data_IF_730080863099
#
_entry.id   IF_730080863099
#
_cell.length_a   1.000
_cell.length_b   1.000
_cell.length_c   1.000
_cell.angle_alpha   90.00
_cell.angle_beta   90.00
_cell.angle_gamma   90.00
#
_symmetry.space_group_name_H-M   'P 1'
#
loop_
_entity.id
_entity.type
_entity.pdbx_description
1 polymer ?
#
# COMPACT_ATOMS: atom_id res chain seq x y z
N UNK A 1 -32.65 -21.44 5.35
CA UNK A 1 -31.33 -22.34 6.02
C UNK A 1 -30.42 -20.79 6.53
N UNK A 2 -29.63 -21.04 7.52
CA UNK A 2 -28.56 -20.51 8.29
C UNK A 2 -27.15 -20.57 7.88
N UNK A 3 -26.45 -20.24 6.62
CA UNK A 3 -25.29 -20.19 6.44
C UNK A 3 -23.93 -19.19 7.55
N UNK A 4 -22.70 -20.45 7.24
CA UNK A 4 -21.64 -19.79 8.23
C UNK A 4 -20.69 -20.01 7.03
N UNK A 5 -20.08 -19.18 6.72
CA UNK A 5 -18.97 -18.61 6.21
C UNK A 5 -17.67 -18.96 6.69
N UNK A 6 -16.83 -19.92 6.78
CA UNK A 6 -15.75 -19.61 7.83
C UNK A 6 -14.53 -20.14 6.84
N UNK A 7 -13.21 -20.15 7.39
CA UNK A 7 -11.67 -20.67 7.23
C UNK A 7 -11.40 -21.38 8.03
N UNK A 8 -10.53 -22.52 7.54
CA UNK A 8 -9.34 -22.80 8.95
C UNK A 8 -8.16 -23.29 7.71
N UNK A 9 -7.20 -23.29 8.59
CA UNK A 9 -5.91 -23.60 7.68
C UNK A 9 -5.39 -24.60 8.90
N UNK A 10 -5.43 -25.92 8.33
CA UNK A 10 -4.91 -27.40 8.67
C UNK A 10 -3.50 -26.78 8.79
N UNK A 11 -2.71 -27.22 10.23
CA UNK A 11 -1.36 -27.72 10.28
C UNK A 11 -0.91 -28.24 9.42
N UNK A 12 0.18 -27.59 8.39
CA UNK A 12 0.63 -28.01 7.33
C UNK A 12 0.13 -28.24 6.17
N UNK A 13 -1.13 -27.82 6.02
CA UNK A 13 -2.15 -27.82 5.03
C UNK A 13 -2.63 -26.06 3.97
N UNK A 14 -3.37 -26.71 3.46
CA UNK A 14 -3.93 -25.11 2.59
C UNK A 14 -4.62 -24.34 3.18
N UNK A 15 -4.77 -23.14 3.44
CA UNK A 15 -5.91 -22.65 3.94
C UNK A 15 -7.31 -23.03 2.75
N UNK A 16 -8.60 -23.10 3.91
CA UNK A 16 -9.49 -23.56 3.08
C UNK A 16 -10.93 -22.92 3.42
N UNK A 17 -11.93 -22.68 2.86
CA UNK A 17 -12.97 -22.45 2.78
C UNK A 17 -13.72 -23.33 3.48
N UNK A 18 -14.33 -23.27 4.62
CA UNK A 18 -15.32 -24.14 4.94
C UNK A 18 -17.18 -23.83 5.30
N UNK A 19 -18.31 -24.10 4.83
CA UNK A 19 -19.29 -23.97 5.23
C UNK A 19 -20.32 -24.83 5.74
N UNK A 20 -20.99 -24.41 6.59
CA UNK A 20 -22.01 -24.52 8.31
C UNK A 20 -23.30 -24.35 7.44
N UNK A 21 -24.17 -25.15 7.33
CA UNK A 21 -25.85 -24.52 7.44
C UNK A 21 -26.46 -25.52 8.48
N UNK A 22 -27.76 -24.62 9.01
CA UNK A 22 -28.38 -25.53 9.71
C UNK A 22 -30.25 -24.67 9.68
N UNK A 23 -30.65 -25.32 9.99
CA UNK A 23 -31.83 -24.99 10.12
C UNK A 23 -32.21 -23.57 10.96
N UNK A 24 -31.94 -23.71 12.23
CA UNK A 24 -31.70 -23.13 12.71
C UNK A 24 -30.67 -22.52 13.59
N UNK A 25 -30.81 -20.83 13.79
CA UNK A 25 -29.47 -20.21 14.25
C UNK A 25 -28.39 -21.11 15.20
N UNK A 26 -29.18 -21.71 16.10
CA UNK A 26 -28.58 -22.21 17.46
C UNK A 26 -28.24 -23.86 16.95
N UNK A 27 -28.44 -24.33 15.54
CA UNK A 27 -27.72 -25.34 15.16
C UNK A 27 -28.98 -26.65 15.52
N UNK A 28 -28.97 -28.17 14.95
CA UNK A 28 -27.08 -28.29 14.99
C UNK A 28 -26.84 -27.76 13.19
N UNK A 29 -25.40 -27.83 13.22
CA UNK A 29 -24.87 -27.41 12.35
C UNK A 29 -23.99 -28.70 11.51
N UNK A 30 -24.31 -28.92 10.23
CA UNK A 30 -23.67 -29.16 9.25
C UNK A 30 -22.47 -28.73 8.39
N UNK A 31 -20.98 -29.46 8.47
CA UNK A 31 -20.11 -28.91 8.05
C UNK A 31 -19.69 -29.42 6.69
N UNK A 32 -19.37 -28.60 5.62
CA UNK A 32 -18.62 -29.13 4.22
C UNK A 32 -17.43 -28.45 4.01
N UNK A 33 -16.54 -28.94 2.97
CA UNK A 33 -15.93 -28.02 2.38
C UNK A 33 -16.41 -27.68 1.49
N UNK A 34 -15.74 -26.05 1.23
CA UNK A 34 -16.36 -25.07 -0.06
C UNK A 34 -15.39 -25.13 -1.10
N UNK A 35 -14.04 -24.77 -0.37
CA UNK A 35 -13.27 -24.74 -1.42
C UNK A 35 -11.93 -24.84 -0.90
N UNK A 36 -10.56 -25.45 -1.61
CA UNK A 36 -9.49 -25.94 -1.35
C UNK A 36 -8.50 -25.62 -2.86
N UNK A 37 -8.14 -24.59 -2.92
CA UNK A 37 -7.29 -24.11 -3.87
C UNK A 37 -6.44 -23.08 -3.81
N UNK A 38 -5.57 -23.30 -4.15
CA UNK A 38 -4.28 -22.29 -4.00
C UNK A 38 -4.33 -21.21 -3.00
N UNK A 39 -5.02 -21.93 -1.91
CA UNK A 39 -4.82 -21.04 -0.55
C UNK A 39 -5.78 -19.77 -0.39
N UNK A 40 -6.32 -19.86 -1.57
CA UNK A 40 -7.41 -18.71 -1.44
C UNK A 40 -8.93 -19.12 -0.87
N UNK A 41 -9.30 -18.03 0.02
CA UNK A 41 -10.14 -18.24 1.67
C UNK A 41 -10.71 -17.15 1.66
N UNK A 42 -11.37 -16.69 2.77
CA UNK A 42 -11.57 -15.75 3.43
C UNK A 42 -12.20 -14.36 2.65
N UNK A 43 -13.67 -14.71 2.90
CA UNK A 43 -14.73 -13.33 2.38
C UNK A 43 -15.81 -14.02 2.70
N UNK A 44 -17.13 -14.08 1.13
CA UNK A 44 -18.12 -14.23 1.28
C UNK A 44 -18.79 -14.38 0.35
N UNK A 45 -20.20 -14.64 0.10
CA UNK A 45 -20.80 -15.00 -1.11
C UNK A 45 -21.64 -13.87 -1.49
N UNK A 46 -22.08 -13.74 -2.59
CA UNK A 46 -22.35 -12.02 -3.31
C UNK A 46 -23.35 -13.14 -4.58
N UNK A 47 -24.85 -12.84 -3.96
CA UNK A 47 -25.72 -12.75 -5.58
C UNK A 47 -25.54 -11.03 -6.37
N UNK A 48 -25.82 -11.58 -7.75
CA UNK A 48 -25.68 -10.37 -8.34
C UNK A 48 -27.11 -10.42 -8.86
N UNK A 49 -27.51 -8.91 -9.65
CA UNK A 49 -28.74 -8.33 -9.31
C UNK A 49 -29.65 -9.61 -11.33
N UNK A 50 -28.78 -10.22 -11.58
CA UNK A 50 -29.49 -11.01 -12.65
C UNK A 50 -29.35 -12.53 -12.27
N UNK A 51 -28.94 -12.85 -10.48
CA UNK A 51 -29.29 -14.10 -9.82
C UNK A 51 -28.21 -15.37 -9.75
N UNK A 52 -26.85 -14.67 -10.71
CA UNK A 52 -25.77 -15.65 -10.36
C UNK A 52 -25.39 -15.39 -9.00
N UNK A 53 -24.71 -15.88 -8.65
CA UNK A 53 -23.92 -15.92 -7.07
C UNK A 53 -22.06 -16.13 -7.19
N UNK A 54 -21.42 -15.50 -6.72
CA UNK A 54 -19.97 -15.78 -6.73
C UNK A 54 -19.87 -15.65 -5.37
N UNK A 55 -18.49 -15.75 -5.04
CA UNK A 55 -17.80 -15.86 -3.95
C UNK A 55 -16.32 -14.78 -4.25
N UNK A 56 -16.52 -13.75 -2.97
CA UNK A 56 -15.41 -12.34 -3.47
C UNK A 56 -14.30 -13.18 -1.82
N UNK A 57 -13.09 -13.79 -2.53
CA UNK A 57 -12.36 -14.46 -1.69
C UNK A 57 -10.79 -13.31 -2.09
N UNK A 58 -10.01 -13.98 -1.04
CA UNK A 58 -8.21 -13.26 -0.97
C UNK A 58 -7.33 -14.23 -1.40
N UNK A 59 -6.17 -14.32 -1.49
CA UNK A 59 -4.98 -14.91 -1.04
C UNK A 59 -3.86 -13.83 -0.84
N UNK A 60 -3.47 -14.60 0.27
CA UNK A 60 -2.06 -13.26 0.79
C UNK A 60 -1.03 -13.54 -0.43
N UNK A 61 -0.47 -12.72 -0.88
CA UNK A 61 0.53 -12.74 -1.72
C UNK A 61 1.95 -12.11 -1.98
N UNK A 62 1.90 -12.38 -0.80
CA UNK A 62 3.95 -11.66 -0.54
C UNK A 62 3.64 -9.94 -0.01
N UNK A 63 4.77 -9.44 -0.36
CA UNK A 63 5.07 -8.40 -0.01
C UNK A 63 3.71 -7.08 -0.65
N UNK A 64 3.18 -7.81 -2.02
CA UNK A 64 1.98 -6.75 -2.13
C UNK A 64 0.84 -6.93 -1.18
N UNK A 65 0.36 -8.12 -0.73
CA UNK A 65 -0.29 -7.80 0.01
C UNK A 65 -1.67 -9.01 -0.37
N UNK A 66 -2.84 -8.72 0.00
CA UNK A 66 -4.11 -9.78 -0.31
C UNK A 66 -3.93 -9.27 -2.02
N UNK A 67 -4.77 -10.32 -2.52
CA UNK A 67 -4.91 -10.31 -4.11
C UNK A 67 -6.44 -10.72 -3.83
N UNK A 68 -7.51 -10.28 -4.18
CA UNK A 68 -8.92 -10.79 -4.28
C UNK A 68 -8.90 -11.38 -5.74
N UNK A 69 -9.96 -12.13 -4.98
CA UNK A 69 -10.51 -13.23 -6.41
C UNK A 69 -11.91 -13.34 -6.51
N UNK A 70 -12.47 -13.72 -7.32
CA UNK A 70 -14.12 -13.46 -7.93
C UNK A 70 -14.25 -14.92 -8.54
N UNK A 71 -15.01 -16.07 -7.48
CA UNK A 71 -15.10 -17.35 -7.58
C UNK A 71 -16.51 -17.54 -7.77
N UNK A 72 -16.88 -18.42 -9.08
CA UNK A 72 -18.23 -18.54 -9.65
C UNK A 72 -18.74 -19.50 -8.26
N UNK A 73 -20.11 -19.45 -8.03
CA UNK A 73 -20.79 -20.40 -6.87
C UNK A 73 -22.02 -20.95 -7.53
N UNK A 74 -22.23 -21.96 -7.39
CA UNK A 74 -23.91 -22.79 -7.84
C UNK A 74 -24.25 -23.10 -6.44
N UNK A 75 -25.50 -23.50 -6.49
CA UNK A 75 -26.08 -23.89 -5.90
C UNK A 75 -26.31 -25.07 -5.62
N UNK A 76 -26.03 -26.67 -4.93
CA UNK A 76 -26.59 -28.16 -5.31
C UNK A 76 -27.16 -27.94 -3.65
N UNK A 77 -28.02 -29.55 -4.21
CA UNK A 77 -29.16 -29.40 -3.22
C UNK A 77 -28.85 -28.44 -1.24
N UNK A 78 -29.25 -27.40 -1.60
CA UNK A 78 -28.54 -26.16 -0.64
C UNK A 78 -27.57 -26.38 -0.21
N UNK A 79 -26.62 -26.54 -0.57
CA UNK A 79 -24.92 -25.82 -0.81
C UNK A 79 -24.52 -25.04 -1.42
N UNK A 80 -23.54 -24.08 -0.89
CA UNK A 80 -23.07 -23.33 -2.18
C UNK A 80 -21.64 -24.27 -2.88
N UNK A 81 -21.64 -24.60 -4.25
CA UNK A 81 -20.59 -25.27 -4.36
C UNK A 81 -19.48 -23.82 -5.28
N UNK A 82 -18.68 -23.50 -4.57
CA UNK A 82 -17.06 -22.41 -5.03
C UNK A 82 -16.24 -22.83 -5.91
N UNK A 83 -16.25 -22.71 -7.30
CA UNK A 83 -15.47 -22.42 -8.10
C UNK A 83 -15.69 -23.48 -9.35
N UNK A 84 -15.10 -23.84 -10.10
CA UNK A 84 -15.33 -24.39 -11.37
C UNK A 84 -14.52 -26.18 -11.06
N UNK A 85 -15.14 -26.75 -10.86
CA UNK A 85 -15.00 -28.26 -10.58
C UNK A 85 -13.94 -28.48 -9.21
N UNK A 86 -14.33 -27.49 -8.32
CA UNK A 86 -13.72 -27.34 -6.95
C UNK A 86 -12.09 -26.43 -7.14
N UNK A 87 -11.80 -25.81 -8.24
CA UNK A 87 -10.98 -24.49 -8.85
C UNK A 87 -11.20 -23.47 -8.68
N UNK A 88 -9.82 -22.40 -8.67
CA UNK A 88 -10.28 -21.45 -8.69
C UNK A 88 -10.06 -21.02 -10.07
N UNK A 89 -11.11 -20.85 -10.79
CA UNK A 89 -10.65 -19.93 -12.23
C UNK A 89 -10.10 -18.73 -12.21
N UNK A 90 -9.01 -18.88 -13.05
CA UNK A 90 -8.21 -17.98 -13.69
C UNK A 90 -8.73 -16.89 -14.36
N UNK A 91 -9.76 -17.12 -15.52
CA UNK A 91 -10.49 -15.90 -16.05
C UNK A 91 -11.79 -16.70 -15.97
N UNK A 92 -12.59 -15.38 -15.74
CA UNK A 92 -14.25 -15.48 -15.81
C UNK A 92 -15.19 -14.91 -17.01
N UNK A 93 -15.63 -15.31 -17.59
CA UNK A 93 -15.93 -14.57 -18.87
C UNK A 93 -17.46 -13.71 -18.14
N UNK A 94 -17.42 -12.39 -18.40
CA UNK A 94 -18.04 -11.75 -17.60
C UNK A 94 -18.69 -10.64 -18.93
N UNK A 95 -19.76 -10.17 -18.46
CA UNK A 95 -19.95 -8.82 -19.34
C UNK A 95 -18.85 -7.59 -19.37
N UNK A 96 -18.74 -7.41 -20.69
CA UNK A 96 -17.67 -5.83 -20.35
C UNK A 96 -18.25 -4.70 -19.84
N UNK A 97 -17.68 -4.57 -19.24
CA UNK A 97 -18.66 -3.40 -17.90
C UNK A 97 -17.95 -1.99 -19.22
N UNK A 98 -19.28 -1.62 -18.92
CA UNK A 98 -19.35 0.30 -20.27
C UNK A 98 -18.03 0.98 -19.13
N UNK A 99 -18.35 0.97 -18.53
CA UNK A 99 -18.00 2.34 -17.13
C UNK A 99 -16.41 1.66 -16.68
N UNK A 100 -15.77 2.59 -17.27
CA UNK A 100 -14.69 2.72 -16.17
C UNK A 100 -14.58 2.56 -15.08
N UNK A 101 -14.23 1.59 -13.86
CA UNK A 101 -13.85 1.97 -12.47
C UNK A 101 -12.68 2.77 -12.30
N UNK A 102 -12.39 3.32 -11.41
CA UNK A 102 -11.41 4.15 -10.88
C UNK A 102 -10.34 3.98 -10.53
N UNK A 103 -9.02 3.56 -10.77
CA UNK A 103 -8.10 2.58 -10.25
C UNK A 103 -7.97 2.84 -8.97
N UNK A 104 -7.12 1.41 -8.46
CA UNK A 104 -7.27 1.63 -7.05
C UNK A 104 -5.72 2.45 -6.90
N UNK A 105 -5.03 2.77 -7.79
CA UNK A 105 -3.98 3.71 -7.66
C UNK A 105 -3.93 4.82 -8.84
N UNK A 106 -3.53 6.13 -8.30
CA UNK A 106 -2.94 7.11 -9.55
C UNK A 106 -1.74 7.80 -9.16
N UNK A 107 -1.46 8.46 -10.06
CA UNK A 107 -0.43 9.19 -9.86
C UNK A 107 -1.72 10.66 -9.68
N UNK A 108 -0.60 11.57 -9.04
CA UNK A 108 -1.48 12.93 -8.55
C UNK A 108 -0.18 14.12 -9.01
N UNK A 109 -0.53 15.25 -9.72
CA UNK A 109 -0.09 16.20 -9.82
C UNK A 109 -0.46 17.16 -8.50
N UNK A 110 -0.90 17.10 -7.49
CA UNK A 110 -1.57 17.72 -6.56
C UNK A 110 -1.89 18.98 -7.10
N UNK A 111 -2.47 18.84 -8.13
CA UNK A 111 -3.31 20.15 -8.67
C UNK A 111 -4.92 20.68 -7.95
N UNK A 112 -4.79 21.43 -7.54
CA UNK A 112 -6.06 21.63 -6.96
C UNK A 112 -6.83 23.21 -6.88
N UNK A 113 -8.43 23.62 -7.12
CA UNK A 113 -8.68 24.71 -6.90
C UNK A 113 -8.92 25.19 -5.31
N UNK A 114 -9.02 26.28 -5.25
CA UNK A 114 -9.08 27.27 -4.08
C UNK A 114 -10.60 26.76 -3.74
N UNK A 115 -10.45 26.60 -2.31
CA UNK A 115 -11.95 25.38 -1.84
C UNK A 115 -12.03 24.55 -1.71
N UNK A 116 -11.37 23.47 -3.15
CA UNK A 116 -11.31 21.98 -3.47
C UNK A 116 -10.01 21.19 -2.37
N UNK A 117 -9.92 21.09 -1.23
CA UNK A 117 -8.35 20.23 -0.47
C UNK A 117 -8.60 18.71 -0.33
N UNK A 118 -9.82 18.60 -1.65
CA UNK A 118 -9.86 16.92 -1.06
C UNK A 118 -8.75 15.58 -2.03
N UNK A 119 -8.52 15.14 -1.46
CA UNK A 119 -7.69 13.74 -1.97
C UNK A 119 -8.20 13.10 -2.53
N UNK A 120 -7.90 12.41 -3.80
CA UNK A 120 -8.56 11.14 -4.03
C UNK A 120 -8.82 10.39 -3.34
N UNK A 121 -9.39 8.91 -2.96
CA UNK A 121 -9.86 8.26 -2.77
C UNK A 121 -8.57 7.06 -2.29
N UNK A 122 -8.06 6.93 -3.26
CA UNK A 122 -6.82 6.41 -3.69
C UNK A 122 -5.46 6.30 -1.92
N UNK A 123 -5.60 7.49 -1.85
CA UNK A 123 -4.86 8.20 -0.65
C UNK A 123 -5.17 7.97 0.59
N UNK A 124 -4.15 7.24 1.54
CA UNK A 124 -4.80 6.73 2.50
C UNK A 124 -3.71 7.24 3.82
N UNK A 125 -4.27 8.38 4.52
CA UNK A 125 -3.54 8.33 5.80
C UNK A 125 -2.96 6.88 6.74
N UNK A 126 -1.82 6.91 7.03
CA UNK A 126 -0.87 6.08 7.86
C UNK A 126 -1.65 6.13 9.34
N UNK A 127 -1.81 7.22 10.05
CA UNK A 127 -2.81 7.24 11.11
C UNK A 127 -3.61 8.55 10.92
N UNK A 128 -4.56 8.80 12.20
CA UNK A 128 -5.83 9.96 11.77
C UNK A 128 -4.70 11.08 11.78
N UNK A 129 -4.92 12.18 10.49
CA UNK A 129 -4.20 12.95 10.27
C UNK A 129 -4.46 14.38 11.24
N UNK A 130 -3.64 15.01 11.16
CA UNK A 130 -4.05 16.57 11.96
C UNK A 130 -4.14 17.32 10.58
N UNK A 131 -5.23 17.65 10.20
CA UNK A 131 -5.53 18.21 9.28
C UNK A 131 -5.02 20.01 9.18
N UNK A 132 -4.70 20.56 10.27
CA UNK A 132 -3.50 21.76 10.47
C UNK A 132 -2.24 21.45 9.51
N UNK A 133 -2.12 20.11 9.68
CA UNK A 133 -0.73 19.78 9.24
C UNK A 133 0.05 19.41 8.04
N UNK A 134 -1.11 19.58 6.74
CA UNK A 134 -0.76 19.55 5.41
C UNK A 134 -2.17 20.70 5.08
N UNK A 135 -1.52 20.46 3.55
CA UNK A 135 -2.66 21.34 2.29
C UNK A 135 -2.35 20.62 1.10
N UNK A 136 -3.10 20.41 0.15
CA UNK A 136 -3.25 20.56 -1.16
C UNK A 136 -3.24 22.15 -1.69
N UNK A 137 -3.60 23.13 -1.20
CA UNK A 137 -3.85 23.96 -1.76
C UNK A 137 -3.40 25.59 -1.09
N UNK A 138 -2.33 25.36 0.02
CA UNK A 138 -1.94 26.28 0.65
C UNK A 138 -0.30 26.89 -0.50
N UNK A 139 0.26 25.60 -1.21
CA UNK A 139 0.97 26.06 -2.60
C UNK A 139 0.56 25.36 -3.48
N UNK A 140 -0.30 25.91 -4.69
CA UNK A 140 -0.83 25.76 -6.09
C UNK A 140 -0.05 24.68 -6.23
N UNK A 141 -0.42 23.31 -6.79
CA UNK A 141 0.21 22.22 -7.17
C UNK A 141 1.36 21.23 -6.28
N UNK A 142 1.35 21.61 -5.33
CA UNK A 142 1.93 21.10 -4.08
C UNK A 142 0.75 20.12 -3.01
N UNK A 143 1.61 18.93 -2.37
CA UNK A 143 1.36 18.80 -1.15
C UNK A 143 2.19 19.47 -0.47
N UNK A 144 1.91 19.90 0.44
CA UNK A 144 3.03 20.54 1.39
C UNK A 144 2.33 19.72 2.96
N UNK A 145 3.15 19.09 3.52
CA UNK A 145 3.36 18.63 4.72
C UNK A 145 4.08 19.25 5.78
N UNK A 146 3.61 19.60 7.40
CA UNK A 146 4.20 20.68 8.03
C UNK A 146 4.60 19.35 9.10
N UNK A 147 5.64 19.60 10.05
CA UNK A 147 6.19 19.50 11.40
C UNK A 147 5.46 19.86 12.51
N UNK A 148 4.64 19.12 13.36
CA UNK A 148 3.44 19.77 14.72
C UNK A 148 3.94 18.88 15.72
N UNK A 149 4.88 17.81 16.08
CA UNK A 149 5.19 17.31 16.94
C UNK A 149 6.61 16.78 16.60
N UNK A 150 7.34 16.48 17.85
CA UNK A 150 9.19 16.05 17.74
C UNK A 150 8.73 14.59 17.94
N UNK A 151 9.08 13.33 16.47
CA UNK A 151 8.77 12.00 17.03
C UNK A 151 10.02 11.69 17.15
N UNK A 152 10.15 10.72 17.94
CA UNK A 152 11.31 9.79 18.11
C UNK A 152 11.94 8.95 16.83
N UNK A 153 10.56 8.62 16.03
CA UNK A 153 10.73 7.71 15.27
C UNK A 153 10.05 7.67 13.82
N UNK A 154 10.42 7.25 12.22
CA UNK A 154 9.08 7.58 11.46
C UNK A 154 7.79 7.08 11.65
N UNK A 155 7.69 5.73 12.47
CA UNK A 155 6.49 5.03 12.75
C UNK A 155 4.94 5.82 13.23
N UNK A 156 5.85 6.90 14.07
CA UNK A 156 5.16 7.61 14.80
C UNK A 156 4.86 9.09 13.89
N UNK A 157 5.54 9.32 12.96
CA UNK A 157 4.78 10.63 12.24
C UNK A 157 3.45 10.27 11.18
N UNK A 158 2.89 11.73 11.76
CA UNK A 158 1.35 11.51 11.96
C UNK A 158 0.63 11.75 10.55
N UNK A 159 1.35 12.72 9.80
CA UNK A 159 0.75 12.82 8.13
C UNK A 159 1.97 12.48 7.14
N UNK A 160 1.78 11.00 7.34
CA UNK A 160 2.31 10.04 6.34
C UNK A 160 0.92 9.85 5.58
N UNK A 161 1.28 10.01 4.10
CA UNK A 161 0.00 10.09 3.20
C UNK A 161 0.25 9.06 2.22
N UNK A 162 0.14 7.84 1.90
CA UNK A 162 0.48 6.51 1.64
C UNK A 162 -0.90 6.35 0.51
N UNK A 163 -0.04 5.46 -1.17
CA UNK A 163 -1.19 4.48 -1.75
C UNK A 163 -0.53 3.31 -1.98
N UNK A 164 -1.31 2.14 -1.95
CA UNK A 164 -1.29 0.79 -2.29
C UNK A 164 -0.03 0.96 -3.51
N UNK A 165 0.95 -0.14 -3.69
CA UNK A 165 1.99 -0.21 -4.65
C UNK A 165 0.60 -1.97 -5.26
N UNK A 166 1.01 -2.43 -6.38
CA UNK A 166 0.68 -3.09 -7.34
C UNK A 166 1.71 -4.06 -7.97
N UNK A 167 1.25 -5.03 -8.19
CA UNK A 167 1.41 -6.44 -8.50
C UNK A 167 1.68 -6.69 -9.97
N UNK A 168 2.23 -7.13 -10.76
CA UNK A 168 3.44 -7.79 -10.33
C UNK A 168 5.09 -7.15 -10.17
N UNK A 169 5.24 -5.78 -10.53
CA UNK A 169 6.30 -4.99 -10.21
C UNK A 169 5.05 -3.23 -10.30
N UNK A 170 6.09 -2.32 -9.60
CA UNK A 170 5.39 -1.21 -9.19
C UNK A 170 6.49 -0.30 -8.93
N UNK A 171 6.21 1.27 -9.05
CA UNK A 171 7.05 2.09 -9.20
C UNK A 171 6.44 3.11 -8.72
N UNK A 172 6.88 3.70 -7.51
CA UNK A 172 6.08 5.57 -7.07
C UNK A 172 7.28 6.46 -6.87
N UNK A 173 7.52 7.77 -7.81
CA UNK A 173 8.62 8.48 -7.71
C UNK A 173 7.79 10.08 -7.51
N UNK A 174 8.72 10.81 -6.67
CA UNK A 174 7.92 12.05 -6.50
C UNK A 174 8.97 13.15 -6.52
N UNK A 175 8.56 14.62 -6.42
CA UNK A 175 9.71 15.61 -6.62
C UNK A 175 9.41 16.22 -5.15
N UNK A 176 10.67 16.48 -4.65
CA UNK A 176 10.55 17.23 -3.54
C UNK A 176 11.24 18.66 -2.83
N UNK A 177 10.08 19.60 -3.04
CA UNK A 177 10.92 21.06 -2.27
C UNK A 177 11.35 21.13 -0.38
N UNK A 178 12.63 21.10 -0.09
CA UNK A 178 12.72 21.08 1.16
C UNK A 178 13.06 22.52 1.49
N UNK A 179 12.46 23.61 0.30
CA UNK A 179 13.49 25.25 1.18
C UNK A 179 13.07 25.58 2.23
N UNK A 180 11.32 24.91 3.03
CA UNK A 180 11.01 25.42 4.44
C UNK A 180 11.00 24.38 5.45
N UNK A 181 11.84 22.84 5.04
CA UNK A 181 12.68 22.45 6.04
C UNK A 181 13.37 23.07 6.91
N UNK A 182 13.22 22.58 8.47
CA UNK A 182 13.96 23.11 9.52
C UNK A 182 14.91 21.95 10.30
N UNK A 183 16.17 22.36 10.68
CA UNK A 183 17.04 21.24 11.31
C UNK A 183 16.07 20.34 12.19
N UNK A 184 16.53 19.29 11.80
CA UNK A 184 15.87 18.15 12.36
C UNK A 184 14.44 17.24 11.92
N UNK A 185 14.40 18.15 10.65
CA UNK A 185 13.44 17.66 9.56
C UNK A 185 13.74 16.55 8.71
N UNK A 186 12.86 15.64 8.79
CA UNK A 186 12.92 14.39 7.47
C UNK A 186 11.88 14.29 6.84
N UNK A 187 12.44 14.33 5.75
CA UNK A 187 11.24 13.74 4.79
C UNK A 187 11.41 13.49 3.34
N UNK A 188 10.44 12.91 2.44
CA UNK A 188 10.80 12.00 1.32
C UNK A 188 9.56 11.07 1.05
N UNK A 189 10.33 9.84 0.48
CA UNK A 189 9.72 8.77 0.03
C UNK A 189 9.72 7.24 0.75
N UNK A 190 8.52 6.70 0.98
CA UNK A 190 8.93 5.79 1.78
C UNK A 190 8.15 4.34 1.20
N UNK A 191 8.69 3.36 1.74
CA UNK A 191 7.96 1.83 1.69
C UNK A 191 7.21 1.45 2.92
N UNK A 192 6.32 1.21 3.20
CA UNK A 192 5.75 1.85 4.66
C UNK A 192 4.78 -0.13 4.68
N UNK A 193 5.54 -0.63 5.48
CA UNK A 193 4.68 -2.10 6.15
C UNK A 193 5.69 -1.59 7.73
N UNK A 194 5.32 -3.01 8.71
CA UNK A 194 5.91 -3.09 9.63
C UNK A 194 7.73 -3.22 9.33
N UNK A 195 8.14 -3.62 8.61
CA UNK A 195 9.56 -3.25 7.84
C UNK A 195 9.35 -2.48 6.74
N UNK A 196 10.28 -1.18 7.20
CA UNK A 196 10.01 -0.54 5.75
C UNK A 196 11.29 0.77 5.39
N UNK A 197 11.32 1.50 4.19
CA UNK A 197 12.47 1.93 3.54
C UNK A 197 11.85 2.96 3.51
N UNK A 198 12.76 3.67 3.73
CA UNK A 198 13.23 5.83 3.48
C UNK A 198 13.86 6.55 3.12
N UNK A 199 13.54 6.56 1.90
CA UNK A 199 14.79 7.64 1.20
C UNK A 199 14.06 8.73 1.30
N UNK A 200 14.61 9.86 1.60
CA UNK A 200 14.56 11.22 1.92
C UNK A 200 15.66 12.72 2.07
N UNK A 201 15.10 13.68 2.14
CA UNK A 201 16.02 14.42 3.04
C UNK A 201 15.94 14.88 4.60
N UNK A 202 16.93 15.00 5.12
CA UNK A 202 17.19 15.06 6.23
C UNK A 202 17.93 16.57 6.53
N UNK A 203 17.36 17.41 7.12
CA UNK A 203 18.26 18.69 7.67
C UNK A 203 19.04 18.28 9.15
N UNK A 204 20.41 18.37 8.73
CA UNK A 204 20.87 18.12 10.08
C UNK A 204 22.49 19.24 10.01
N UNK A 205 22.57 19.91 11.08
CA UNK A 205 23.52 21.18 11.74
C UNK A 205 23.62 21.87 10.37
N UNK A 206 21.95 22.19 10.09
CA UNK A 206 21.80 23.69 9.29
C UNK A 206 22.48 23.06 7.39
N UNK A 207 22.80 21.65 7.28
CA UNK A 207 23.14 21.02 6.14
C UNK A 207 21.81 19.81 5.71
N UNK A 208 21.45 20.15 4.17
CA UNK A 208 20.21 19.08 3.68
C UNK A 208 21.37 17.80 3.23
N UNK A 209 20.85 17.00 4.05
CA UNK A 209 21.00 15.58 3.44
C UNK A 209 20.01 14.07 2.62
N UNK A 210 20.83 13.95 1.77
CA UNK A 210 19.95 13.03 1.14
C UNK A 210 20.65 11.47 2.11
N UNK A 211 19.12 11.03 2.34
CA UNK A 211 19.53 10.02 3.19
C UNK A 211 18.90 8.61 3.25
N UNK A 212 18.98 7.14 3.06
CA UNK A 212 18.22 6.10 2.94
C UNK A 212 18.37 5.52 4.36
N UNK A 213 17.42 5.17 4.69
CA UNK A 213 16.88 4.24 6.27
C UNK A 213 16.38 3.12 5.86
N UNK A 214 16.79 1.85 6.28
CA UNK A 214 16.40 0.69 5.95
C UNK A 214 15.91 0.11 7.26
N UNK A 215 14.80 -0.94 7.95
CA UNK A 215 14.38 -1.24 9.00
C UNK A 215 14.51 -2.88 8.19
N UNK A 216 15.01 -3.10 7.57
CA UNK A 216 14.78 -4.82 7.50
C UNK A 216 14.70 -6.09 8.13
N UNK A 217 15.69 -5.43 9.68
CA UNK A 217 15.99 -5.87 10.73
C UNK A 217 14.82 -6.03 11.85
N UNK A 218 13.77 -5.33 11.99
CA UNK A 218 12.58 -4.49 12.07
C UNK A 218 13.42 -3.10 13.77
N UNK A 219 14.71 -2.75 12.99
CA UNK A 219 15.36 -1.19 13.55
C UNK A 219 15.79 -0.72 12.55
N UNK A 220 15.17 0.49 12.28
CA UNK A 220 15.86 1.21 11.35
C UNK A 220 17.73 1.57 11.46
N UNK A 221 17.79 1.76 10.44
CA UNK A 221 19.55 1.97 10.00
C UNK A 221 19.73 2.35 8.77
N UNK A 222 20.16 3.71 9.29
CA UNK A 222 20.99 4.42 8.08
C UNK A 222 22.07 3.80 7.62
N UNK A 223 21.58 3.87 5.89
CA UNK A 223 22.93 2.68 4.92
C UNK A 223 23.55 3.72 4.24
N UNK A 224 22.83 5.52 3.72
CA UNK A 224 23.77 5.87 3.10
C UNK A 224 23.94 7.43 3.07
N UNK A 225 24.20 8.09 3.09
CA UNK A 225 24.35 9.56 3.12
C UNK A 225 25.00 10.55 2.49
N UNK A 226 24.36 11.08 1.72
CA UNK A 226 24.59 11.91 0.51
C UNK A 226 24.34 13.70 0.65
N UNK A 227 25.94 14.35 0.91
CA UNK A 227 25.43 16.25 1.44
C UNK A 227 24.44 16.27 -0.27
N UNK A 228 23.54 17.56 -0.24
CA UNK A 228 22.65 17.88 -0.97
C UNK A 228 22.65 19.61 -0.59
N UNK A 229 22.88 20.04 -2.21
CA UNK A 229 22.92 21.46 -2.25
C UNK A 229 21.64 22.42 -3.00
N UNK A 230 21.08 21.20 -3.50
CA UNK A 230 19.78 21.70 -3.98
C UNK A 230 18.74 21.84 -3.36
N UNK A 231 17.80 22.82 -3.49
CA UNK A 231 16.65 23.17 -2.85
C UNK A 231 15.40 22.05 -3.47
N UNK A 232 16.04 21.74 -4.22
CA UNK A 232 15.10 19.84 -4.91
C UNK A 232 15.31 18.87 -5.18
N UNK A 233 15.01 17.95 -5.08
CA UNK A 233 15.44 16.74 -5.24
C UNK A 233 13.80 15.59 -5.88
N UNK A 234 14.49 14.66 -6.67
CA UNK A 234 13.49 13.38 -7.13
C UNK A 234 13.82 12.22 -6.27
N UNK A 235 12.63 11.60 -6.09
CA UNK A 235 12.91 10.47 -5.36
C UNK A 235 12.22 9.41 -6.11
N UNK A 236 12.79 8.00 -6.18
CA UNK A 236 12.11 7.00 -6.70
C UNK A 236 12.01 5.53 -5.90
N UNK A 237 11.19 4.94 -5.78
CA UNK A 237 10.90 3.49 -5.47
C UNK A 237 10.63 2.56 -6.09
N UNK A 238 11.49 1.51 -6.16
CA UNK A 238 10.64 0.83 -7.27
C UNK A 238 10.79 -0.92 -6.86
N UNK A 239 9.15 -1.71 -6.90
CA UNK A 239 8.94 -2.66 -6.09
C UNK A 239 8.79 -3.87 -6.75
N UNK A 240 9.64 -5.10 -7.01
CA UNK A 240 9.44 -6.15 -8.25
C UNK A 240 9.22 -7.53 -6.74
N UNK A 241 7.72 -7.77 -7.22
CA UNK A 241 6.82 -8.59 -6.55
C UNK A 241 6.44 -10.38 -7.32
N UNK A 242 7.28 -10.28 -8.55
CA UNK A 242 7.44 -11.30 -9.97
C UNK A 242 8.14 -12.62 -9.02
N UNK A 243 7.30 -13.54 -8.97
CA UNK A 243 7.87 -14.73 -8.34
C UNK A 243 8.23 -14.83 -6.83
N UNK A 244 7.56 -13.95 -6.01
CA UNK A 244 7.20 -13.44 -4.57
C UNK A 244 8.83 -13.29 -4.57
N UNK A 245 9.43 -12.73 -5.48
CA UNK A 245 11.20 -11.68 -5.00
C UNK A 245 10.92 -10.82 -4.18
N UNK A 246 10.04 -10.14 -3.56
CA UNK A 246 9.26 -8.73 -3.15
C UNK A 246 10.30 -8.16 -2.30
N UNK A 247 11.33 -7.62 -3.07
CA UNK A 247 12.29 -6.79 -3.02
C UNK A 247 12.04 -4.92 -3.67
N UNK A 248 12.29 -4.35 -2.80
CA UNK A 248 12.61 -2.99 -3.70
C UNK A 248 14.09 -2.09 -3.57
N UNK A 249 13.83 -1.54 -4.29
CA UNK A 249 15.23 -0.53 -4.62
C UNK A 249 14.58 0.90 -4.47
N UNK A 250 15.50 1.88 -3.85
CA UNK A 250 15.49 3.47 -4.25
C UNK A 250 16.54 4.12 -4.54
N UNK A 251 15.95 4.82 -4.99
CA UNK A 251 16.92 6.45 -5.74
C UNK A 251 16.60 7.51 -5.61
N UNK A 252 17.74 7.97 -6.04
CA UNK A 252 17.20 9.93 -6.31
C UNK A 252 17.79 10.26 -7.54
N UNK A 253 17.90 11.52 -7.59
CA UNK A 253 18.04 12.19 -9.02
C UNK A 253 18.06 13.30 -8.54
N UNK A 254 18.67 14.66 -8.82
CA UNK A 254 19.38 15.61 -8.97
C UNK A 254 18.85 16.45 -9.78
N UNK A 255 17.96 16.35 -11.35
CA UNK A 255 17.85 16.90 -12.43
C UNK A 255 16.11 15.81 -12.80
N UNK A 256 15.66 15.16 -12.40
CA UNK A 256 14.66 14.10 -12.82
C UNK A 256 14.87 13.33 -13.72
N UNK A 257 15.85 13.15 -13.84
CA UNK A 257 16.54 12.37 -15.59
C UNK A 257 17.24 11.30 -14.98
N UNK A 258 18.44 11.64 -14.50
CA UNK A 258 19.59 10.61 -14.13
C UNK A 258 19.23 10.08 -12.67
N UNK A 259 18.97 8.41 -12.71
CA UNK A 259 18.65 8.21 -11.23
C UNK A 259 19.50 7.04 -10.96
N UNK A 260 20.09 7.43 -9.43
CA UNK A 260 21.08 6.94 -9.08
C UNK A 260 21.01 6.66 -7.99
N UNK A 261 21.00 4.66 -7.82
CA UNK A 261 20.52 3.85 -7.04
C UNK A 261 21.25 4.05 -5.29
N UNK A 262 20.27 4.02 -4.86
CA UNK A 262 21.03 4.52 -3.38
C UNK A 262 20.40 3.47 -2.08
N UNK A 263 21.77 3.11 -1.32
CA UNK A 263 21.02 2.10 -0.18
C UNK A 263 21.20 0.73 -0.82
N UNK A 264 21.11 -0.31 0.06
CA UNK A 264 20.48 -1.60 0.41
C UNK A 264 19.28 -1.74 -0.27
N UNK A 265 18.87 -3.14 -0.66
CA UNK A 265 17.44 -3.49 -1.05
C UNK A 265 16.58 -3.80 -0.25
N UNK A 266 15.13 -3.29 0.29
CA UNK A 266 14.45 -3.10 1.20
C UNK A 266 13.89 -4.63 1.02
N UNK A 267 14.01 -5.90 1.61
CA UNK A 267 13.19 -7.25 1.59
C UNK A 267 11.64 -6.71 1.93
N UNK A 268 10.63 -7.17 1.51
CA UNK A 268 9.21 -6.61 1.45
C UNK A 268 8.54 -7.68 2.33
N UNK A 269 8.69 -9.13 3.06
CA UNK A 269 7.66 -9.95 4.02
C UNK A 269 6.65 -9.30 3.91
N UNK A 270 5.33 -10.02 3.69
CA UNK A 270 4.13 -10.03 4.15
C UNK A 270 4.46 -10.36 5.78
N UNK A 271 3.81 -9.55 6.72
CA UNK A 271 3.74 -9.27 7.91
C UNK A 271 2.45 -9.86 8.61
N UNK A 272 2.46 -10.36 9.65
CA UNK A 272 1.15 -10.46 10.59
C UNK A 272 1.59 -9.54 12.23
N UNK A 273 0.84 -8.99 12.39
CA UNK A 273 -0.83 -8.24 12.17
C UNK A 273 -1.33 -7.57 11.39
N UNK A 274 -0.35 -6.89 10.08
CA UNK A 274 -0.36 -5.75 9.34
C UNK A 274 -1.72 -5.97 8.66
N UNK A 275 -1.75 -7.28 7.90
CA UNK A 275 -2.46 -8.32 7.30
C UNK A 275 -2.62 -7.33 5.77
N UNK A 276 -1.40 -6.21 5.32
CA UNK A 276 -1.90 -5.62 4.22
C UNK A 276 -0.41 -5.87 3.38
N UNK A 277 0.01 -4.93 2.29
CA UNK A 277 0.45 -5.22 1.43
C UNK A 277 1.66 -3.76 1.83
N UNK A 278 2.87 -3.86 0.92
CA UNK A 278 3.56 -2.22 1.04
C UNK A 278 3.08 -1.55 0.04
N UNK A 279 2.88 -0.34 1.41
CA UNK A 279 2.53 1.35 0.76
C UNK A 279 3.68 2.06 0.25
N UNK A 280 3.66 3.11 -0.88
CA UNK A 280 4.48 4.23 -0.84
C UNK A 280 3.84 5.27 -0.12
N UNK A 281 4.57 6.05 0.44
CA UNK A 281 3.84 7.00 0.80
C UNK A 281 5.03 8.36 0.96
N UNK A 282 4.37 9.38 1.11
CA UNK A 282 5.19 10.55 1.45
C UNK A 282 4.99 11.01 2.64
N UNK A 283 6.31 11.44 3.19
CA UNK A 283 6.26 11.74 4.58
C UNK A 283 7.24 13.02 5.03
N UNK A 284 6.62 13.81 6.18
CA UNK A 284 7.67 14.48 7.01
C UNK A 284 7.60 14.54 8.26
N UNK A 285 8.16 14.40 8.91
CA UNK A 285 8.75 14.27 10.40
C UNK A 285 9.93 15.18 11.13
N UNK A 286 9.35 15.57 12.33
CA UNK A 286 10.65 16.35 13.37
C UNK A 286 11.37 15.77 14.13
N UNK A 287 12.61 15.66 14.36
CA UNK A 287 13.31 15.66 15.40
C UNK A 287 13.92 16.37 16.81
N UNK A 288 13.93 17.48 16.19
CA UNK A 288 14.69 18.76 17.10
C UNK A 288 13.72 19.77 17.63
N UNK A 289 12.92 20.28 16.00
CA UNK A 289 11.95 21.29 16.66
C UNK A 289 10.67 21.13 15.56
N UNK A 290 9.69 22.07 15.43
CA UNK A 290 8.48 21.96 14.63
C UNK A 290 8.18 23.15 13.93
N UNK A 291 7.51 23.00 13.04
CA UNK A 291 6.90 23.84 12.04
C UNK A 291 8.15 23.90 10.84
N UNK A 292 8.48 22.94 10.66
CA UNK A 292 9.62 22.75 9.16
C UNK A 292 8.35 22.53 8.13
N UNK A 293 8.55 22.38 6.81
CA UNK A 293 7.73 22.18 5.57
C UNK A 293 8.31 21.15 4.72
N UNK A 294 7.29 20.51 4.23
CA UNK A 294 8.26 19.35 2.94
C UNK A 294 6.54 19.77 1.92
N UNK A 295 7.60 19.74 0.94
CA UNK A 295 6.44 20.54 -0.82
C UNK A 295 6.83 19.37 -1.70
N UNK A 296 5.88 18.44 -1.60
CA UNK A 296 5.97 17.59 -2.72
C UNK A 296 4.92 17.92 -4.54
N UNK A 297 5.91 17.98 -5.12
CA UNK A 297 5.25 18.58 -6.29
C UNK A 297 4.41 17.72 -6.82
N UNK A 298 4.58 16.35 -7.12
CA UNK A 298 3.85 15.57 -7.31
C UNK A 298 4.20 13.67 -6.95
N UNK A 299 3.09 13.08 -6.82
CA UNK A 299 3.84 11.59 -6.85
C UNK A 299 2.81 10.80 -8.24
N UNK A 300 3.80 10.27 -9.05
CA UNK A 300 3.66 9.41 -9.90
C UNK A 300 3.88 7.92 -9.45
N UNK A 301 3.00 6.93 -9.93
CA UNK A 301 3.10 5.59 -10.46
C UNK A 301 3.04 5.17 -11.43
N UNK A 302 3.64 3.67 -11.52
CA UNK A 302 4.17 3.05 -12.54
C UNK A 302 3.55 1.85 -12.06
N UNK A 303 3.03 0.58 -13.20
CA UNK A 303 3.60 -0.83 -13.13
C UNK A 303 4.54 -1.06 -13.50
N UNK A 304 6.14 -0.55 -13.95
CA UNK A 304 7.23 -0.74 -14.56
C UNK A 304 7.80 -0.33 -13.16
N UNK A 305 9.16 -0.72 -13.50
CA UNK A 305 10.20 -0.89 -13.01
C UNK A 305 11.64 -0.60 -14.40
N UNK A 306 12.76 0.19 -13.44
CA UNK A 306 13.62 0.07 -14.75
C UNK A 306 14.43 -1.46 -14.84
N UNK A 307 15.11 -1.40 -15.95
CA UNK A 307 15.98 -2.72 -16.73
C UNK A 307 17.14 -2.30 -15.29
#
# INVERSE_FOLDING_TARGET
KYYLFNITWPRGGMRTVVIHRADKITGPWEGRMGLQDLGVAQGGLIETPDGRWFSYLFRDNGGVGRIPYLVPVEWKDGWPVIGENGKVPMTLNLPANKSLIPSLVHSDEFNRKKGEPKLPLVWQWNHNPDNKLWSVTERNGFLRLKTGSIDTAFVFAKNTLTQRTIGPQSSGSTMLDISKMKEGDYAGLCLLQKNFGLVGVKIENGKAIILMTSANSGKPVELERIPLKNKTVFFKAECDFNNRIDTAHFFYSLDGKVWTKIGEPLKMPYTIPHFMGYRFGLFNYATKQTGGMADFDWFRISDKISK
#
